data_IF_994694146730
#
_entry.id   IF_994694146730
#
_cell.length_a   1.000
_cell.length_b   1.000
_cell.length_c   1.000
_cell.angle_alpha   90.00
_cell.angle_beta   90.00
_cell.angle_gamma   90.00
#
_symmetry.space_group_name_H-M   'P 1'
#
loop_
_entity.id
_entity.type
_entity.pdbx_description
1 polymer ?
#
# COMPACT_ATOMS: atom_id res chain seq x y z
N UNK A 1 30.11 27.82 -34.36
CA UNK A 1 30.08 27.62 -33.10
C UNK A 1 29.09 26.59 -32.80
N UNK A 2 29.23 26.10 -31.64
CA UNK A 2 28.59 25.07 -31.48
C UNK A 2 26.71 25.35 -31.12
N UNK A 3 26.00 24.33 -31.84
CA UNK A 3 24.71 24.39 -32.15
C UNK A 3 24.38 25.83 -33.77
N UNK A 4 25.39 26.15 -33.98
CA UNK A 4 25.27 26.94 -35.28
C UNK A 4 24.33 26.29 -36.59
N UNK A 5 24.46 25.27 -36.70
CA UNK A 5 23.98 24.10 -37.59
C UNK A 5 24.01 22.97 -37.29
N UNK A 6 23.40 21.93 -38.77
CA UNK A 6 23.70 20.71 -38.70
C UNK A 6 25.28 19.68 -38.65
N UNK A 7 25.86 20.82 -39.22
CA UNK A 7 27.48 20.37 -39.25
C UNK A 7 28.07 20.81 -38.01
N UNK A 8 27.69 21.41 -36.74
CA UNK A 8 27.89 22.03 -35.24
C UNK A 8 26.96 21.66 -34.59
N UNK A 9 26.30 20.78 -33.99
CA UNK A 9 25.78 20.33 -33.33
C UNK A 9 25.01 20.73 -31.81
N UNK A 10 24.52 21.32 -31.13
CA UNK A 10 25.21 20.95 -29.73
C UNK A 10 24.52 19.94 -28.73
N UNK A 11 26.05 19.44 -28.42
CA UNK A 11 25.86 17.80 -27.91
C UNK A 11 25.33 18.07 -26.53
N UNK A 12 24.76 17.67 -26.01
CA UNK A 12 23.91 17.12 -24.66
C UNK A 12 24.70 16.21 -23.73
N UNK A 13 26.09 16.35 -23.52
CA UNK A 13 26.51 15.57 -22.85
C UNK A 13 26.00 14.89 -21.39
N UNK A 14 26.26 13.12 -21.30
CA UNK A 14 25.09 12.68 -20.35
C UNK A 14 23.56 12.76 -20.10
N UNK A 15 23.52 12.74 -21.28
CA UNK A 15 21.56 12.89 -21.25
C UNK A 15 20.99 12.21 -22.47
N UNK A 16 20.20 10.74 -22.24
CA UNK A 16 20.03 10.09 -22.54
C UNK A 16 18.76 10.41 -23.75
N UNK A 17 18.78 10.54 -24.86
CA UNK A 17 17.87 10.60 -25.97
C UNK A 17 16.22 10.67 -25.24
N UNK A 18 16.34 9.27 -24.50
CA UNK A 18 14.98 9.25 -23.77
C UNK A 18 14.19 10.49 -22.99
N UNK A 19 15.66 10.51 -22.24
CA UNK A 19 15.17 11.48 -21.22
C UNK A 19 14.62 12.94 -21.19
N UNK A 20 15.37 13.36 -22.70
CA UNK A 20 15.25 14.61 -23.56
C UNK A 20 14.06 14.66 -24.17
N UNK A 21 13.70 13.43 -24.75
CA UNK A 21 12.26 13.48 -25.21
C UNK A 21 11.43 13.50 -24.59
N UNK A 22 11.37 12.75 -23.30
CA UNK A 22 10.11 12.96 -22.13
C UNK A 22 10.06 13.94 -21.56
N UNK A 23 11.15 15.23 -21.59
CA UNK A 23 11.01 16.39 -21.00
C UNK A 23 10.53 17.58 -22.11
N UNK A 24 10.68 17.34 -23.14
CA UNK A 24 9.83 17.90 -24.52
C UNK A 24 8.44 17.97 -24.67
N UNK A 25 8.35 16.35 -24.37
CA UNK A 25 7.03 16.46 -23.80
C UNK A 25 5.68 17.58 -23.13
N UNK A 26 6.39 17.85 -22.27
CA UNK A 26 6.14 19.09 -21.78
C UNK A 26 6.11 20.43 -22.03
N UNK A 27 7.29 20.53 -22.23
CA UNK A 27 7.77 21.75 -22.93
C UNK A 27 6.93 22.15 -24.33
N UNK A 28 6.60 21.09 -25.29
CA UNK A 28 6.01 20.86 -26.36
C UNK A 28 4.63 20.30 -26.61
N UNK A 29 3.91 20.98 -25.46
CA UNK A 29 2.71 19.12 -25.26
C UNK A 29 2.12 19.50 -27.22
N UNK A 30 1.79 18.11 -27.94
CA UNK A 30 1.05 17.73 -28.96
C UNK A 30 -0.64 18.39 -29.04
N UNK A 31 -0.57 17.95 -27.64
CA UNK A 31 -2.40 18.41 -27.22
C UNK A 31 -2.40 19.17 -26.15
N UNK A 32 -3.05 19.97 -26.13
CA UNK A 32 -3.07 21.07 -24.79
C UNK A 32 -4.02 20.26 -23.81
N UNK A 33 -3.16 19.86 -22.30
CA UNK A 33 -4.40 19.46 -21.26
C UNK A 33 -3.95 17.60 -21.17
N UNK A 34 -3.05 17.53 -22.44
CA UNK A 34 -2.68 15.76 -22.81
C UNK A 34 -1.56 15.54 -21.59
N UNK A 35 -1.10 15.14 -20.63
CA UNK A 35 0.25 14.69 -19.99
C UNK A 35 0.74 13.29 -21.10
N UNK A 36 1.59 12.93 -21.59
CA UNK A 36 1.55 11.56 -22.24
C UNK A 36 2.68 10.95 -21.25
N UNK A 37 3.52 11.64 -19.99
CA UNK A 37 3.95 10.70 -19.08
C UNK A 37 3.22 9.90 -17.92
N UNK A 38 3.32 8.38 -17.53
CA UNK A 38 2.09 8.52 -16.46
C UNK A 38 3.43 7.02 -15.76
N UNK A 39 4.33 6.72 -15.95
CA UNK A 39 5.11 6.26 -14.88
C UNK A 39 5.85 6.81 -14.47
N UNK A 40 6.72 6.24 -13.16
CA UNK A 40 7.48 6.72 -12.32
C UNK A 40 8.46 6.59 -12.77
N UNK A 41 9.16 6.24 -13.87
CA UNK A 41 10.49 6.27 -14.69
C UNK A 41 10.30 7.51 -15.98
N UNK A 42 8.79 7.71 -16.33
CA UNK A 42 9.24 8.92 -16.99
C UNK A 42 9.18 10.35 -15.99
N UNK A 43 7.91 10.61 -15.21
CA UNK A 43 8.49 11.31 -14.59
C UNK A 43 9.38 11.40 -13.80
N UNK A 44 10.59 10.80 -13.45
CA UNK A 44 11.32 10.99 -12.96
C UNK A 44 12.77 11.39 -13.73
N UNK A 45 12.61 11.09 -15.23
CA UNK A 45 13.48 11.16 -16.19
C UNK A 45 13.04 12.82 -16.54
N UNK A 46 11.59 13.50 -16.51
CA UNK A 46 11.88 14.76 -16.76
C UNK A 46 11.90 15.48 -15.20
N UNK A 47 11.87 15.24 -13.73
CA UNK A 47 12.26 15.68 -12.68
C UNK A 47 14.04 15.86 -12.92
N UNK A 48 14.41 15.00 -13.46
CA UNK A 48 16.04 14.90 -13.60
C UNK A 48 16.59 15.77 -14.16
N UNK A 49 15.95 16.02 -15.65
CA UNK A 49 16.40 17.27 -16.44
C UNK A 49 15.81 18.60 -16.32
N UNK A 50 14.64 18.50 -15.65
CA UNK A 50 14.23 19.85 -15.14
C UNK A 50 15.13 20.49 -13.47
N UNK A 51 16.02 19.87 -13.07
CA UNK A 51 16.28 19.87 -11.93
C UNK A 51 17.83 20.39 -12.77
N UNK A 52 18.20 19.76 -13.14
CA UNK A 52 19.73 19.80 -13.41
C UNK A 52 19.72 21.14 -14.85
N UNK A 53 18.51 22.00 -15.07
CA UNK A 53 18.42 22.52 -16.02
C UNK A 53 17.18 23.57 -15.68
N UNK A 54 17.44 23.37 -14.12
CA UNK A 54 16.72 24.77 -13.74
C UNK A 54 15.00 25.45 -14.26
N UNK A 55 14.65 24.05 -14.66
CA UNK A 55 13.33 24.50 -14.89
C UNK A 55 11.80 24.00 -13.64
N UNK A 56 12.10 25.38 -12.66
CA UNK A 56 11.18 24.97 -11.43
C UNK A 56 9.95 24.63 -12.05
N UNK A 57 9.34 25.26 -12.94
CA UNK A 57 7.78 24.78 -12.60
C UNK A 57 7.59 23.16 -13.15
N UNK A 58 8.31 22.87 -14.07
CA UNK A 58 8.59 22.04 -14.31
C UNK A 58 9.04 21.09 -13.82
N UNK A 59 9.76 21.16 -12.44
CA UNK A 59 10.26 20.40 -11.84
C UNK A 59 8.86 20.15 -10.74
N UNK A 60 8.15 21.06 -9.81
CA UNK A 60 7.20 21.11 -9.45
C UNK A 60 6.06 20.28 -10.01
N UNK A 61 5.53 20.18 -11.11
CA UNK A 61 5.11 19.51 -11.67
C UNK A 61 5.41 18.30 -11.71
N UNK A 62 6.52 17.52 -11.99
CA UNK A 62 6.95 15.92 -11.84
C UNK A 62 7.00 15.80 -10.26
N UNK A 63 7.27 16.64 -9.45
CA UNK A 63 7.20 15.65 -8.23
C UNK A 63 5.94 15.94 -7.88
N UNK A 64 4.46 16.53 -8.39
CA UNK A 64 3.48 16.76 -7.69
C UNK A 64 2.98 15.54 -8.45
N UNK A 65 3.45 15.58 -9.56
CA UNK A 65 2.44 13.86 -10.53
C UNK A 65 3.34 12.86 -10.03
N UNK A 66 4.74 12.55 -9.60
CA UNK A 66 5.27 11.75 -9.16
C UNK A 66 4.39 11.21 -7.39
N UNK A 67 3.45 12.38 -6.62
CA UNK A 67 3.02 12.10 -5.64
C UNK A 67 1.64 11.32 -5.79
N UNK A 68 1.16 11.15 -6.82
CA UNK A 68 -0.07 10.72 -7.72
C UNK A 68 -0.19 9.36 -7.54
N UNK A 69 1.16 9.10 -7.84
CA UNK A 69 1.52 7.46 -8.13
C UNK A 69 1.85 6.74 -7.13
N UNK A 70 1.11 5.56 -6.80
CA UNK A 70 1.69 4.59 -5.70
C UNK A 70 3.38 3.97 -6.33
N UNK A 71 4.20 4.63 -6.09
CA UNK A 71 5.70 4.33 -5.28
C UNK A 71 6.30 3.58 -4.64
N UNK A 72 6.80 2.94 -4.40
CA UNK A 72 7.29 2.37 -3.38
C UNK A 72 7.91 3.38 -2.48
N UNK A 73 7.63 2.77 -0.86
CA UNK A 73 7.98 4.10 0.08
C UNK A 73 9.48 4.10 -0.16
N UNK A 74 10.37 3.32 -0.46
CA UNK A 74 11.89 3.52 -0.41
C UNK A 74 12.42 3.97 -1.74
N UNK A 75 11.67 3.66 -2.81
CA UNK A 75 11.75 4.63 -4.26
C UNK A 75 11.73 6.08 -3.84
N UNK A 76 10.59 6.09 -2.81
CA UNK A 76 10.23 7.87 -2.60
C UNK A 76 11.40 8.55 -1.28
N UNK A 77 11.83 7.66 -0.82
CA UNK A 77 13.06 8.46 0.05
C UNK A 77 14.22 8.41 -0.74
N UNK A 78 14.47 7.57 -1.72
CA UNK A 78 16.03 7.69 -2.69
C UNK A 78 15.73 8.79 -3.68
N UNK A 79 14.59 8.70 -4.25
CA UNK A 79 13.95 10.25 -5.46
C UNK A 79 14.06 11.28 -4.49
N UNK A 80 13.41 11.47 -3.11
CA UNK A 80 13.84 12.39 -2.15
C UNK A 80 14.87 13.17 -2.20
N UNK A 81 16.04 12.29 -1.50
CA UNK A 81 17.51 12.51 -1.75
C UNK A 81 18.24 12.67 -2.76
N UNK A 82 18.14 12.58 -3.88
CA UNK A 82 18.91 12.81 -5.52
C UNK A 82 17.91 13.85 -5.68
N UNK A 83 17.02 14.42 -5.56
CA UNK A 83 16.57 15.35 -6.18
C UNK A 83 16.07 16.35 -4.90
N UNK A 84 16.61 16.43 -3.75
CA UNK A 84 16.36 17.62 -2.28
C UNK A 84 15.02 17.93 -1.99
N UNK A 85 14.02 16.65 -2.33
CA UNK A 85 12.63 17.19 -1.76
C UNK A 85 12.37 16.69 -0.48
N UNK A 86 11.74 17.80 -0.04
CA UNK A 86 11.93 17.90 1.28
C UNK A 86 10.38 17.78 1.60
N UNK A 87 9.96 18.20 3.09
CA UNK A 87 8.33 18.21 3.80
C UNK A 87 7.49 16.59 3.62
N UNK A 88 6.62 17.10 2.97
CA UNK A 88 5.28 16.30 3.13
C UNK A 88 5.73 14.77 2.34
N UNK A 89 6.79 15.19 1.65
CA UNK A 89 6.91 13.90 0.44
C UNK A 89 7.64 13.05 0.88
N UNK A 90 8.84 13.52 2.28
CA UNK A 90 9.66 12.78 2.64
C UNK A 90 9.08 11.97 4.10
N UNK A 91 8.17 12.76 4.86
CA UNK A 91 7.54 12.64 5.85
C UNK A 91 6.37 11.09 5.44
N UNK A 92 5.41 11.82 4.05
CA UNK A 92 4.80 10.11 3.69
C UNK A 92 5.43 9.01 3.77
N UNK A 93 6.24 9.08 2.94
CA UNK A 93 7.28 7.78 2.71
C UNK A 93 7.85 7.01 3.53
N UNK A 94 8.29 7.48 4.86
CA UNK A 94 8.73 7.19 6.41
C UNK A 94 7.45 6.65 6.94
N UNK A 95 6.75 7.66 6.51
CA UNK A 95 5.43 7.14 7.91
C UNK A 95 4.60 5.72 6.74
N UNK A 96 4.78 5.15 5.48
CA UNK A 96 4.23 4.32 4.95
C UNK A 96 5.46 3.01 5.01
N UNK A 97 6.47 3.39 5.36
CA UNK A 97 7.46 2.31 5.74
C UNK A 97 7.10 1.84 7.07
N UNK A 98 6.95 2.73 7.42
CA UNK A 98 6.91 2.07 9.13
C UNK A 98 5.53 1.37 9.92
N UNK A 99 4.52 1.93 8.79
CA UNK A 99 3.36 0.82 8.73
C UNK A 99 3.18 -0.71 7.94
N UNK A 100 4.30 -0.69 7.03
CA UNK A 100 4.54 -1.64 6.20
C UNK A 100 4.20 -2.87 6.89
N UNK A 101 3.66 -4.09 7.23
CA UNK A 101 3.24 -5.43 7.50
C UNK A 101 5.05 -6.01 7.33
N UNK A 102 5.50 -5.93 5.91
CA UNK A 102 6.50 -6.66 5.81
C UNK A 102 7.64 -5.97 6.42
N UNK A 103 8.58 -6.63 6.71
CA UNK A 103 9.98 -6.29 7.51
C UNK A 103 10.88 -5.73 6.23
N UNK A 104 12.05 -5.12 6.62
CA UNK A 104 12.65 -4.47 5.89
C UNK A 104 14.06 -5.42 5.44
N UNK A 105 14.09 -5.72 3.83
CA UNK A 105 15.26 -6.43 3.29
C UNK A 105 16.38 -6.18 3.36
N UNK A 106 17.46 -7.01 3.31
CA UNK A 106 18.70 -6.33 3.03
C UNK A 106 19.15 -5.55 2.19
N UNK A 107 18.56 -5.85 0.92
CA UNK A 107 18.38 -4.77 -0.07
C UNK A 107 18.10 -2.87 0.15
N UNK A 108 16.81 -3.58 0.54
CA UNK A 108 16.46 -2.23 1.21
C UNK A 108 16.72 -1.47 2.06
N UNK A 109 17.48 -2.20 3.40
CA UNK A 109 18.47 -1.53 4.55
C UNK A 109 19.25 -1.00 3.81
N UNK A 110 20.17 -1.66 2.41
CA UNK A 110 21.12 -0.66 1.86
C UNK A 110 21.06 0.34 1.37
N UNK A 111 19.89 0.32 0.60
CA UNK A 111 19.32 1.81 -0.19
C UNK A 111 18.82 2.90 0.73
N UNK A 112 18.78 2.64 1.94
CA UNK A 112 18.07 3.47 3.08
C UNK A 112 19.40 4.14 3.99
N UNK A 113 20.27 3.14 4.17
CA UNK A 113 21.49 3.29 4.65
C UNK A 113 21.17 3.43 6.59
N UNK A 114 22.80 3.01 7.04
CA UNK A 114 22.41 2.21 8.62
C UNK A 114 21.72 3.25 9.51
N UNK A 115 21.82 4.57 9.71
CA UNK A 115 21.40 5.32 10.45
C UNK A 115 19.07 5.39 10.33
N UNK A 116 19.29 5.72 8.94
CA UNK A 116 17.52 5.79 8.46
C UNK A 116 17.24 4.49 8.94
N UNK A 117 17.73 2.81 7.87
CA UNK A 117 17.47 1.67 8.97
C UNK A 117 16.66 1.72 10.23
N UNK A 118 17.99 1.97 11.61
CA UNK A 118 17.76 2.20 12.76
C UNK A 118 16.86 2.81 13.19
N UNK A 119 16.06 3.79 12.83
CA UNK A 119 15.52 5.03 13.10
C UNK A 119 13.87 3.89 12.59
N UNK A 120 14.10 3.67 11.55
CA UNK A 120 12.86 2.98 10.92
C UNK A 120 12.82 2.11 11.60
N UNK A 121 13.57 0.97 11.88
CA UNK A 121 13.18 -0.28 13.21
C UNK A 121 12.62 0.46 14.82
N UNK A 122 13.43 1.00 14.85
CA UNK A 122 13.09 1.70 16.38
C UNK A 122 11.58 2.35 16.31
N UNK A 123 11.30 3.31 15.09
CA UNK A 123 9.67 3.30 14.86
C UNK A 123 8.47 3.11 15.07
N UNK A 124 8.85 1.39 14.24
CA UNK A 124 8.48 0.10 13.95
C UNK A 124 8.40 -0.45 15.54
N UNK A 125 8.65 -0.62 16.15
CA UNK A 125 8.87 -1.11 17.35
C UNK A 125 7.66 -0.17 18.32
N UNK A 126 7.61 1.28 18.31
CA UNK A 126 7.23 1.77 18.97
C UNK A 126 5.74 2.02 18.95
N UNK A 127 5.75 1.57 17.38
CA UNK A 127 4.08 1.80 16.77
C UNK A 127 3.78 0.34 17.41
N UNK A 128 4.34 -0.66 17.81
CA UNK A 128 3.56 -1.98 17.73
C UNK A 128 3.39 -2.17 19.07
N UNK A 129 4.38 -1.36 19.98
CA UNK A 129 4.25 -1.60 21.59
C UNK A 129 3.30 -0.93 21.92
N UNK A 130 2.70 0.63 21.06
CA UNK A 130 2.09 1.44 21.53
C UNK A 130 0.07 1.29 20.90
N UNK A 131 0.22 0.44 19.77
CA UNK A 131 -1.12 -0.13 20.02
C UNK A 131 -1.54 -1.80 20.72
N UNK A 132 -2.51 -1.26 21.25
CA UNK A 132 -3.49 -1.98 22.66
C UNK A 132 -3.23 -3.91 21.68
N UNK A 133 -2.74 -4.78 22.27
CA UNK A 133 -2.71 -6.05 21.63
C UNK A 133 -3.98 -6.44 22.06
N UNK A 134 -4.43 -6.74 20.69
CA UNK A 134 -5.73 -7.61 20.63
C UNK A 134 -5.79 -8.63 21.16
N UNK A 135 -6.31 -9.58 22.68
CA UNK A 135 -6.22 -10.24 22.83
C UNK A 135 -6.18 -11.04 21.92
N UNK A 136 -5.98 -12.25 21.28
CA UNK A 136 -6.09 -13.70 20.73
C UNK A 136 -5.71 -14.62 21.36
N UNK A 137 -7.12 -15.17 21.75
CA UNK A 137 -7.63 -16.36 21.76
C UNK A 137 -7.30 -16.90 23.56
N UNK A 138 -8.84 -17.20 24.26
CA UNK A 138 -8.99 -17.94 25.61
C UNK A 138 -8.70 -18.90 25.60
N UNK A 139 -6.94 -19.41 26.15
CA UNK A 139 -7.04 -20.81 26.52
C UNK A 139 -7.84 -21.30 28.02
N UNK A 140 -9.21 -22.19 27.36
CA UNK A 140 -9.76 -22.83 28.66
C UNK A 140 -9.18 -24.13 28.83
N UNK A 141 -8.46 -24.21 29.98
CA UNK A 141 -8.22 -25.31 30.54
C UNK A 141 -8.97 -25.94 30.76
N UNK A 142 -9.59 -27.28 30.35
CA UNK A 142 -10.54 -28.36 30.74
C UNK A 142 -10.23 -28.94 32.03
N UNK A 143 -9.60 -28.09 33.09
CA UNK A 143 -9.60 -28.94 34.04
C UNK A 143 -9.70 -28.67 35.52
N UNK A 144 -10.76 -28.56 35.85
CA UNK A 144 -11.88 -28.93 37.21
C UNK A 144 -13.15 -29.94 37.06
N UNK A 145 -13.32 -30.99 37.36
CA UNK A 145 -13.93 -31.96 37.52
C UNK A 145 -13.45 -33.28 38.20
N UNK A 146 -12.61 -33.01 39.52
CA UNK A 146 -12.33 -33.64 40.46
C UNK A 146 -13.09 -33.43 41.69
N UNK A 147 -13.51 -34.41 42.19
CA UNK A 147 -14.47 -34.53 43.22
C UNK A 147 -16.10 -34.45 43.29
N UNK A 148 -16.96 -35.91 43.98
CA UNK A 148 -16.53 -36.73 44.84
C UNK A 148 -18.11 -37.59 44.57
N UNK A 149 -17.38 -39.00 44.20
CA UNK A 149 -18.11 -40.54 44.89
C UNK A 149 -19.26 -40.62 45.00
N UNK A 150 -19.92 -41.69 45.02
CA UNK A 150 -20.10 -42.83 45.13
C UNK A 150 -20.26 -43.88 44.58
N UNK A 151 -20.25 -45.23 44.62
CA UNK A 151 -20.66 -46.94 44.47
C UNK A 151 -22.05 -46.99 44.45
N UNK A 152 -22.48 -48.23 42.98
CA UNK A 152 -22.64 -49.19 43.59
C UNK A 152 -23.87 -49.66 41.97
N UNK A 153 -23.51 -50.73 41.81
CA UNK A 153 -24.45 -51.95 40.40
C UNK A 153 -24.45 -51.46 39.38
N UNK A 154 -24.11 -52.48 38.28
CA UNK A 154 -24.55 -52.56 37.05
C UNK A 154 -26.32 -53.21 37.39
N UNK A 155 -26.50 -53.85 35.46
CA UNK A 155 -26.52 -53.60 34.67
C UNK A 155 -27.74 -53.44 33.85
N UNK A 156 -28.20 -52.72 32.71
CA UNK A 156 -28.62 -52.80 31.43
C UNK A 156 -29.96 -53.71 30.80
N UNK A 157 -30.67 -53.74 29.94
CA UNK A 157 -31.00 -52.34 29.05
C UNK A 157 -32.56 -53.36 28.48
N UNK A 158 -33.39 -52.55 28.29
CA UNK A 158 -33.84 -52.89 26.88
C UNK A 158 -35.46 -51.49 26.23
N UNK A 159 -35.65 -51.37 25.02
CA UNK A 159 -36.39 -51.21 24.23
C UNK A 159 -38.30 -50.96 24.56
N UNK A 160 -38.75 -50.04 24.48
CA UNK A 160 -39.89 -50.18 23.79
C UNK A 160 -40.46 -49.10 22.56
N UNK A 161 -41.23 -49.53 21.22
CA UNK A 161 -42.05 -48.71 20.99
C UNK A 161 -43.07 -48.26 21.14
N UNK A 162 -43.88 -47.22 19.98
CA UNK A 162 -45.19 -48.38 19.95
C UNK A 162 -45.17 -47.04 18.63
N UNK A 163 -45.20 -48.03 16.87
CA UNK A 163 -46.42 -48.18 16.28
C UNK A 163 -47.55 -47.30 15.95
N UNK A 164 -47.79 -47.16 15.52
CA UNK A 164 -47.96 -47.37 13.74
C UNK A 164 -49.13 -46.89 13.03
N UNK A 165 -49.21 -46.15 12.01
CA UNK A 165 -49.31 -45.84 10.36
C UNK A 165 -51.39 -45.03 10.79
N UNK A 166 -52.48 -44.99 10.01
CA UNK A 166 -51.94 -45.22 8.38
C UNK A 166 -52.64 -43.82 7.46
N UNK A 167 -52.34 -44.12 6.15
CA UNK A 167 -52.60 -43.64 4.39
C UNK A 167 -53.84 -42.67 4.08
N UNK A 168 -53.01 -42.27 2.63
CA UNK A 168 -53.39 -41.65 1.54
C UNK A 168 -54.59 -40.50 1.52
N UNK A 169 -54.33 -40.19 0.26
CA UNK A 169 -53.60 -40.17 -1.17
C UNK A 169 -54.05 -38.79 -1.78
N UNK A 170 -53.17 -38.18 -3.12
CA UNK A 170 -53.72 -37.22 -3.87
C UNK A 170 -52.48 -36.36 -4.12
N UNK A 171 -51.93 -37.15 -5.43
CA UNK A 171 -51.63 -36.41 -6.69
C UNK A 171 -52.69 -35.56 -7.52
N UNK A 172 -52.17 -35.39 -7.84
CA UNK A 172 -51.22 -34.10 -8.35
C UNK A 172 -51.59 -32.68 -9.16
N UNK A 173 -50.85 -31.66 -9.59
CA UNK A 173 -51.05 -30.68 -10.34
C UNK A 173 -49.52 -29.73 -11.04
N UNK A 174 -49.74 -30.51 -11.92
CA UNK A 174 -48.29 -29.64 -12.66
C UNK A 174 -48.32 -28.23 -13.07
N UNK A 175 -47.09 -27.56 -12.45
CA UNK A 175 -46.96 -26.81 -13.86
C UNK A 175 -45.78 -26.03 -13.68
N UNK A 176 -44.91 -26.45 -14.75
CA UNK A 176 -43.61 -25.66 -14.93
C UNK A 176 -43.36 -23.49 -15.31
N UNK A 177 -42.57 -23.23 -16.00
CA UNK A 177 -40.95 -23.27 -15.85
C UNK A 177 -40.72 -21.39 -15.25
N UNK A 178 -39.98 -20.94 -14.95
CA UNK A 178 -39.55 -19.89 -14.29
C UNK A 178 -38.46 -19.69 -14.63
N UNK A 179 -37.44 -19.21 -15.38
CA UNK A 179 -36.14 -18.76 -15.94
C UNK A 179 -35.06 -18.55 -14.67
N UNK A 180 -33.54 -19.50 -14.85
CA UNK A 180 -32.48 -18.65 -14.08
C UNK A 180 -31.81 -17.38 -14.24
N UNK A 181 -32.22 -16.41 -13.47
CA UNK A 181 -31.42 -14.82 -13.87
C UNK A 181 -30.06 -15.14 -13.01
N UNK A 182 -29.08 -14.96 -13.89
CA UNK A 182 -27.54 -15.31 -13.61
C UNK A 182 -27.35 -13.76 -12.88
N UNK A 183 -27.29 -13.62 -11.68
CA UNK A 183 -26.76 -12.63 -11.12
C UNK A 183 -25.28 -12.95 -10.60
N UNK A 184 -24.41 -11.98 -11.42
CA UNK A 184 -23.02 -11.77 -10.90
C UNK A 184 -22.46 -10.66 -9.67
N UNK A 185 -22.25 -11.90 -8.61
CA UNK A 185 -21.98 -10.62 -7.36
C UNK A 185 -20.61 -10.18 -8.13
N UNK A 186 -21.06 -8.87 -8.37
CA UNK A 186 -19.81 -7.96 -8.27
C UNK A 186 -18.53 -7.96 -7.17
N UNK A 187 -17.33 -8.54 -7.11
CA UNK A 187 -16.77 -8.76 -6.34
C UNK A 187 -15.22 -7.04 -6.01
N UNK A 188 -16.68 -6.76 -5.23
CA UNK A 188 -16.13 -5.59 -4.83
C UNK A 188 -14.49 -5.71 -4.07
N UNK A 189 -13.52 -5.52 -4.87
CA UNK A 189 -12.17 -5.30 -4.49
C UNK A 189 -12.23 -4.14 -4.01
N UNK A 190 -12.21 -4.27 -2.53
CA UNK A 190 -11.88 -3.37 -1.07
C UNK A 190 -10.45 -3.00 -1.37
N UNK A 191 -10.09 -1.66 -1.65
CA UNK A 191 -8.65 -1.61 -1.62
C UNK A 191 -8.74 -1.22 -0.32
N UNK A 192 -7.94 -1.43 0.76
CA UNK A 192 -8.01 -1.40 2.05
C UNK A 192 -6.90 0.13 1.82
N UNK A 193 -7.76 1.19 1.93
CA UNK A 193 -7.11 2.47 1.90
C UNK A 193 -6.74 2.06 3.99
N UNK A 194 -5.69 1.94 4.30
CA UNK A 194 -5.19 2.39 5.75
C UNK A 194 -4.77 3.42 5.58
N UNK A 195 -5.51 4.59 6.31
CA UNK A 195 -5.53 5.64 6.55
C UNK A 195 -4.50 5.99 7.75
N UNK A 196 -3.34 6.33 7.37
CA UNK A 196 -2.20 6.33 7.97
C UNK A 196 -2.78 7.20 9.42
N UNK A 197 -2.55 6.92 10.97
CA UNK A 197 -2.52 6.97 12.10
C UNK A 197 -2.23 8.52 11.91
N UNK A 198 -2.86 9.79 12.36
CA UNK A 198 -2.29 11.55 12.91
C UNK A 198 -0.91 10.96 13.54
N UNK A 199 -1.09 10.19 14.64
CA UNK A 199 0.07 9.38 15.92
C UNK A 199 1.39 9.65 15.00
N UNK A 200 1.42 8.42 13.95
CA UNK A 200 2.22 8.32 13.20
C UNK A 200 3.35 9.23 12.57
N UNK A 201 2.61 10.16 12.02
CA UNK A 201 3.42 11.75 11.02
C UNK A 201 3.84 12.39 12.05
N UNK A 202 3.55 12.35 13.33
CA UNK A 202 3.83 13.09 14.37
C UNK A 202 5.16 12.32 15.02
N UNK A 203 5.02 11.14 14.86
CA UNK A 203 6.50 10.38 15.83
C UNK A 203 7.78 10.13 14.69
N UNK A 204 7.27 9.95 13.43
CA UNK A 204 7.94 10.37 12.07
C UNK A 204 9.02 11.41 11.71
N UNK A 205 8.08 12.37 12.04
CA UNK A 205 8.53 14.00 11.77
C UNK A 205 9.58 13.97 13.22
N UNK A 206 9.45 13.86 14.38
CA UNK A 206 10.22 14.11 15.38
C UNK A 206 11.52 13.11 15.45
N UNK A 207 11.53 11.99 15.08
CA UNK A 207 12.57 11.18 14.47
C UNK A 207 13.28 11.40 13.52
N UNK A 208 13.20 11.90 12.51
CA UNK A 208 13.90 12.51 11.72
C UNK A 208 13.80 13.75 11.30
N UNK A 209 13.56 14.95 12.21
CA UNK A 209 13.38 16.17 12.49
C UNK A 209 12.96 17.13 11.16
N UNK A 210 12.23 16.33 10.32
CA UNK A 210 11.65 16.99 9.46
C UNK A 210 10.12 17.66 9.87
N UNK A 211 10.90 18.83 9.71
CA UNK A 211 9.84 19.80 9.92
C UNK A 211 9.02 20.08 9.03
N UNK A 212 7.36 20.13 9.26
CA UNK A 212 6.34 20.15 8.44
C UNK A 212 6.04 21.55 7.42
N UNK A 213 7.37 21.88 7.12
CA UNK A 213 7.20 23.43 6.48
C UNK A 213 6.68 22.84 5.34
N UNK A 214 5.32 23.37 4.95
CA UNK A 214 4.83 23.81 3.47
C UNK A 214 5.29 23.94 2.73
N UNK A 215 6.14 23.82 1.69
CA UNK A 215 6.04 23.87 0.71
C UNK A 215 4.92 23.48 -0.07
N UNK A 216 4.35 24.91 0.29
CA UNK A 216 3.09 25.08 -1.29
C UNK A 216 3.82 25.25 -2.56
N UNK A 217 3.89 24.37 -3.10
CA UNK A 217 4.16 25.02 -4.92
C UNK A 217 2.67 24.64 -5.44
#
# INVERSE_FOLDING_TARGET
>A
MEGSGDEHPLVLFGISRVDFERLLWIIYPADFGVCRAHTQDEWTSILHLSTRWEFSDIRALAIHELQKLAINPIDKITLSRRFDISGRWTLAAYAALCQRPDALTLEEAACLGLETMVRVAQLREQIDRGTPLRPKHHYQNPTSAAGSRRSGVDPAPLSSHPSRKPREAGQPVNARPGKPSLTDPKRNIRRPATKIAPDVYRMVAEAFGVDGAEQTA
#
